data_IF_203502653762
#
_entry.id   IF_203502653762
#
_cell.length_a   1.000
_cell.length_b   1.000
_cell.length_c   1.000
_cell.angle_alpha   90.00
_cell.angle_beta   90.00
_cell.angle_gamma   90.00
#
_symmetry.space_group_name_H-M   'P 1'
#
loop_
_entity.id
_entity.type
_entity.pdbx_description
1 polymer ?
#
# COMPACT_ATOMS: atom_id res chain seq x y z
N UNK A 1 -13.78 -2.80 -14.98
CA UNK A 1 -14.92 -1.88 -14.21
C UNK A 1 -16.29 -2.19 -14.96
N UNK A 2 -17.27 -2.17 -13.93
CA UNK A 2 -18.51 -2.41 -14.59
C UNK A 2 -19.11 -1.03 -13.41
N UNK A 3 -20.46 -0.29 -14.81
CA UNK A 3 -21.44 0.48 -13.65
C UNK A 3 -22.60 -1.00 -13.28
N UNK A 4 -22.68 -0.08 -11.91
CA UNK A 4 -24.19 -0.77 -11.21
C UNK A 4 -25.57 0.12 -11.92
N UNK A 5 -26.56 -0.86 -11.82
CA UNK A 5 -28.00 -0.25 -12.05
C UNK A 5 -28.10 1.00 -12.13
N UNK A 6 -27.92 1.74 -13.32
CA UNK A 6 -28.04 3.68 -13.11
C UNK A 6 -29.08 3.73 -12.38
N UNK A 7 -28.82 4.18 -11.34
CA UNK A 7 -29.73 5.12 -9.97
C UNK A 7 -30.65 6.22 -11.28
N UNK A 8 -31.96 5.57 -11.21
CA UNK A 8 -33.30 6.81 -11.96
C UNK A 8 -32.69 8.26 -11.41
N UNK A 9 -32.11 8.39 -10.42
CA UNK A 9 -31.86 10.11 -9.97
C UNK A 9 -30.31 10.03 -10.30
N UNK A 10 -30.45 11.59 -10.70
CA UNK A 10 -29.17 11.96 -11.14
C UNK A 10 -28.29 12.69 -9.63
N UNK A 11 -27.08 12.73 -9.84
CA UNK A 11 -26.48 13.14 -8.50
C UNK A 11 -26.50 14.62 -8.22
N UNK A 12 -26.60 15.12 -7.24
CA UNK A 12 -26.57 16.72 -6.69
C UNK A 12 -25.81 17.34 -7.25
N UNK A 13 -24.34 16.54 -7.54
CA UNK A 13 -23.78 17.52 -8.54
C UNK A 13 -24.13 17.34 -10.12
N UNK A 14 -24.79 16.87 -10.60
CA UNK A 14 -25.06 17.22 -12.02
C UNK A 14 -26.25 17.64 -12.04
N UNK A 15 -27.01 18.27 -10.83
CA UNK A 15 -28.06 19.41 -11.20
C UNK A 15 -27.68 20.70 -11.72
N UNK A 16 -28.53 21.04 -13.19
CA UNK A 16 -28.39 22.31 -13.85
C UNK A 16 -27.78 23.56 -12.59
N UNK A 17 -27.08 23.41 -11.95
CA UNK A 17 -26.59 24.52 -10.70
C UNK A 17 -25.32 25.35 -11.32
N UNK A 18 -24.97 26.40 -10.84
CA UNK A 18 -23.67 27.41 -11.12
C UNK A 18 -22.94 26.81 -10.45
N UNK A 19 -23.28 26.13 -9.09
CA UNK A 19 -22.05 25.51 -7.80
C UNK A 19 -22.96 24.44 -7.50
N UNK A 20 -21.91 24.04 -6.85
CA UNK A 20 -22.43 22.51 -5.98
C UNK A 20 -21.40 22.56 -4.42
N UNK A 21 -21.80 22.78 -3.44
CA UNK A 21 -20.61 22.42 -2.18
C UNK A 21 -19.81 23.54 -2.32
N UNK A 22 -20.01 24.86 -3.11
CA UNK A 22 -19.38 26.20 -3.28
C UNK A 22 -18.22 26.17 -4.18
N UNK A 23 -18.37 25.13 -5.16
CA UNK A 23 -17.54 24.59 -6.42
C UNK A 23 -18.32 25.10 -7.30
N UNK A 24 -17.67 25.42 -8.55
CA UNK A 24 -18.15 25.30 -10.00
C UNK A 24 -18.50 24.37 -10.24
N UNK A 25 -19.59 24.19 -10.30
CA UNK A 25 -20.66 23.03 -10.94
C UNK A 25 -20.51 22.96 -12.81
N UNK A 26 -20.55 21.76 -13.11
CA UNK A 26 -20.58 21.03 -15.00
C UNK A 26 -21.55 20.25 -15.06
N UNK A 27 -22.37 20.44 -16.26
CA UNK A 27 -23.03 18.87 -16.96
C UNK A 27 -22.34 18.06 -16.60
N UNK A 28 -23.33 16.97 -16.33
CA UNK A 28 -22.80 15.32 -16.49
C UNK A 28 -22.70 14.63 -17.13
N UNK A 29 -22.22 13.83 -17.85
CA UNK A 29 -22.57 12.53 -19.08
C UNK A 29 -22.68 11.33 -18.15
N UNK A 30 -23.00 10.48 -18.89
CA UNK A 30 -23.22 8.98 -17.96
C UNK A 30 -22.37 8.51 -19.21
N UNK A 31 -21.03 7.54 -18.62
CA UNK A 31 -20.03 6.94 -19.79
C UNK A 31 -19.69 5.51 -18.93
N UNK A 32 -19.22 4.93 -20.03
CA UNK A 32 -19.22 3.54 -19.55
C UNK A 32 -17.84 2.97 -19.31
N UNK A 33 -17.72 1.86 -18.84
CA UNK A 33 -15.86 1.55 -18.21
C UNK A 33 -15.10 1.81 -19.33
N UNK A 34 -15.42 1.37 -20.73
CA UNK A 34 -14.68 1.83 -21.82
C UNK A 34 -13.64 3.27 -21.68
N UNK A 35 -15.21 4.32 -21.56
CA UNK A 35 -14.66 5.64 -21.80
C UNK A 35 -14.32 6.23 -20.97
N UNK A 36 -14.73 5.79 -19.04
CA UNK A 36 -14.10 6.10 -17.61
C UNK A 36 -12.63 5.69 -18.12
N UNK A 37 -12.28 4.59 -18.12
CA UNK A 37 -11.21 4.14 -17.76
C UNK A 37 -9.91 4.76 -18.95
N UNK A 38 -8.73 5.41 -18.53
CA UNK A 38 -7.62 6.03 -19.73
C UNK A 38 -6.49 5.82 -18.81
N UNK A 39 -5.42 4.68 -19.65
CA UNK A 39 -5.70 4.09 -20.64
C UNK A 39 -6.27 2.85 -20.15
N UNK A 40 -7.20 2.13 -21.15
CA UNK A 40 -7.46 1.04 -20.99
C UNK A 40 -6.65 -0.03 -20.22
N UNK A 41 -5.76 -0.08 -20.63
CA UNK A 41 -4.67 -1.04 -20.27
C UNK A 41 -3.50 -0.52 -19.35
N UNK A 42 -3.17 -0.95 -18.09
CA UNK A 42 -2.03 -0.60 -17.06
C UNK A 42 -1.97 -1.46 -15.97
N UNK A 43 -0.62 -2.21 -15.91
CA UNK A 43 -0.23 -2.81 -15.56
C UNK A 43 -0.06 -3.02 -14.09
N UNK A 44 -0.12 -1.98 -13.65
CA UNK A 44 0.09 -1.75 -11.77
C UNK A 44 -0.63 -0.37 -11.87
N UNK A 45 -1.45 -0.03 -12.21
CA UNK A 45 -2.14 1.35 -11.92
C UNK A 45 -3.68 1.72 -12.92
N UNK A 46 -4.58 1.94 -12.13
CA UNK A 46 -6.17 2.27 -13.03
C UNK A 46 -6.05 3.97 -12.70
N UNK A 47 -6.70 4.49 -13.94
CA UNK A 47 -6.99 5.88 -13.57
C UNK A 47 -8.53 5.38 -14.05
N UNK A 48 -9.19 6.53 -13.20
CA UNK A 48 -10.87 6.68 -13.67
C UNK A 48 -10.67 7.89 -13.47
N UNK A 49 -11.44 8.54 -14.60
CA UNK A 49 -12.41 9.83 -15.05
C UNK A 49 -13.26 10.24 -14.44
N UNK A 50 -13.24 11.51 -13.76
CA UNK A 50 -14.35 12.13 -12.71
C UNK A 50 -14.44 13.33 -13.45
N UNK A 51 -13.69 14.17 -14.34
CA UNK A 51 -14.29 15.02 -15.01
C UNK A 51 -13.43 14.97 -16.34
N UNK A 52 -14.07 15.74 -17.49
CA UNK A 52 -13.21 15.59 -18.96
C UNK A 52 -13.92 17.40 -19.35
N UNK A 53 -12.37 17.94 -20.36
CA UNK A 53 -12.53 19.34 -20.76
C UNK A 53 -12.23 18.78 -22.21
N UNK A 54 -12.95 18.87 -22.79
CA UNK A 54 -12.43 18.28 -24.24
C UNK A 54 -12.20 20.00 -24.96
N UNK A 55 -11.66 19.98 -25.71
CA UNK A 55 -10.84 20.83 -26.78
C UNK A 55 -11.14 20.59 -28.06
N UNK A 56 -11.87 20.88 -29.30
CA UNK A 56 -11.60 20.54 -30.52
C UNK A 56 -10.53 21.36 -30.88
N UNK A 57 -9.76 21.41 -31.57
CA UNK A 57 -8.55 21.66 -32.06
C UNK A 57 -7.84 21.64 -33.67
N UNK A 58 -7.71 22.32 -34.16
CA UNK A 58 -7.32 22.46 -35.93
C UNK A 58 -6.22 23.29 -36.26
N UNK A 59 -5.22 22.67 -37.34
CA UNK A 59 -4.42 23.78 -37.54
C UNK A 59 -4.95 24.83 -38.26
N UNK A 60 -4.14 25.87 -38.60
CA UNK A 60 -4.55 27.14 -38.45
C UNK A 60 -3.80 27.46 -40.04
N UNK A 61 -4.89 26.24 -40.82
CA UNK A 61 -4.66 26.18 -42.55
C UNK A 61 -3.09 26.18 -42.68
N UNK A 62 -2.59 25.30 -41.85
CA UNK A 62 -0.58 25.14 -42.49
C UNK A 62 -1.20 23.86 -42.63
N UNK A 63 0.28 23.52 -42.97
CA UNK A 63 0.85 22.35 -43.03
C UNK A 63 1.32 21.64 -42.25
N UNK A 64 1.21 20.21 -41.36
CA UNK A 64 2.20 20.43 -40.35
C UNK A 64 3.91 19.81 -40.65
N UNK A 65 4.16 20.13 -42.01
CA UNK A 65 5.44 19.85 -42.43
C UNK A 65 6.18 21.00 -42.39
N UNK A 66 5.29 21.97 -41.97
CA UNK A 66 6.21 23.35 -41.23
C UNK A 66 6.37 23.75 -39.99
N UNK A 67 7.90 23.76 -39.93
CA UNK A 67 7.65 24.40 -38.41
C UNK A 67 7.02 25.14 -37.69
N UNK A 68 6.26 26.24 -38.10
CA UNK A 68 5.70 27.18 -37.81
C UNK A 68 4.28 27.08 -37.86
N UNK A 69 3.55 25.80 -38.12
CA UNK A 69 2.29 25.21 -37.45
C UNK A 69 1.53 25.45 -36.87
N UNK A 70 0.57 25.67 -36.56
CA UNK A 70 0.53 25.98 -34.55
C UNK A 70 -1.26 25.11 -34.89
N UNK A 71 -1.78 24.92 -33.57
CA UNK A 71 -2.75 24.81 -33.59
C UNK A 71 -3.96 25.59 -32.66
N UNK A 72 -5.48 25.69 -33.31
CA UNK A 72 -6.16 26.74 -32.66
C UNK A 72 -6.79 25.61 -32.30
N UNK A 73 -7.56 26.19 -31.08
CA UNK A 73 -9.08 25.85 -30.14
C UNK A 73 -10.30 26.73 -30.93
N UNK A 74 -10.83 25.54 -31.44
CA UNK A 74 -12.05 26.26 -31.48
C UNK A 74 -13.28 26.25 -31.26
N UNK A 75 -13.19 24.81 -30.08
CA UNK A 75 -14.88 24.68 -29.05
C UNK A 75 -13.72 24.28 -27.94
N UNK A 76 -14.54 24.57 -26.45
CA UNK A 76 -14.02 23.86 -25.63
C UNK A 76 -15.04 23.47 -24.46
N UNK A 77 -15.32 22.33 -24.01
CA UNK A 77 -16.69 22.48 -23.19
C UNK A 77 -15.75 21.39 -22.06
N UNK A 78 -16.37 21.27 -20.65
CA UNK A 78 -16.16 20.20 -19.44
C UNK A 78 -17.50 20.02 -18.95
N UNK A 79 -17.12 18.48 -18.65
CA UNK A 79 -18.33 18.13 -18.33
C UNK A 79 -18.00 17.28 -16.84
N UNK A 80 -18.25 16.63 -16.31
CA UNK A 80 -18.22 15.59 -14.93
C UNK A 80 -19.03 13.95 -15.64
N UNK A 81 -18.42 12.95 -14.72
CA UNK A 81 -18.69 11.94 -15.10
C UNK A 81 -19.68 11.23 -13.86
N UNK A 82 -20.87 11.10 -14.38
CA UNK A 82 -21.93 10.49 -13.50
C UNK A 82 -22.17 9.23 -13.17
N UNK A 83 -22.25 9.29 -11.50
CA UNK A 83 -22.42 8.16 -10.98
C UNK A 83 -21.02 7.23 -10.58
N UNK A 84 -19.98 8.21 -10.98
CA UNK A 84 -18.85 7.34 -10.57
C UNK A 84 -18.70 6.57 -9.02
N UNK A 85 -19.44 6.76 -7.92
CA UNK A 85 -19.26 6.35 -7.05
C UNK A 85 -19.73 4.86 -7.11
N UNK A 86 -20.46 4.25 -8.14
CA UNK A 86 -21.13 2.77 -8.08
C UNK A 86 -20.70 2.15 -9.12
N UNK A 87 -19.58 2.41 -9.85
CA UNK A 87 -18.38 1.71 -10.22
C UNK A 87 -18.05 0.59 -9.47
N UNK A 88 -18.18 -0.69 -10.05
CA UNK A 88 -17.23 -1.93 -9.49
C UNK A 88 -15.73 -1.95 -9.74
N UNK A 89 -14.58 -2.35 -9.13
CA UNK A 89 -13.24 -2.48 -9.76
C UNK A 89 -12.89 -4.37 -9.55
N UNK A 90 -12.89 -4.94 -9.78
CA UNK A 90 -12.19 -6.74 -9.55
C UNK A 90 -10.45 -5.79 -9.48
N UNK A 91 -10.31 -6.49 -8.48
CA UNK A 91 -9.14 -6.61 -7.80
C UNK A 91 -8.29 -8.30 -8.14
N UNK A 92 -8.01 -8.62 -9.11
CA UNK A 92 -7.41 -9.47 -9.31
C UNK A 92 -5.43 -9.79 -8.96
N UNK A 93 -5.06 -10.07 -8.32
CA UNK A 93 -3.72 -10.50 -7.99
C UNK A 93 -3.09 -11.65 -7.75
N UNK A 94 -1.74 -12.05 -7.58
CA UNK A 94 -1.14 -13.16 -7.67
C UNK A 94 -0.02 -13.14 -6.68
N UNK A 95 0.55 -13.70 -5.65
CA UNK A 95 1.45 -13.65 -4.91
C UNK A 95 2.33 -14.86 -5.09
N UNK A 96 3.92 -14.68 -5.56
CA UNK A 96 4.37 -15.68 -5.95
C UNK A 96 5.63 -15.77 -5.10
N UNK A 97 5.93 -16.60 -4.39
CA UNK A 97 7.40 -16.42 -3.01
C UNK A 97 8.34 -17.66 -3.59
N UNK A 98 9.07 -17.74 -4.51
CA UNK A 98 9.91 -18.44 -5.14
C UNK A 98 10.98 -19.13 -3.81
N UNK A 99 11.44 -18.25 -3.41
CA UNK A 99 12.27 -19.15 -1.88
C UNK A 99 11.77 -19.58 -1.12
N UNK A 100 9.99 -19.60 -1.07
CA UNK A 100 9.14 -20.67 0.12
C UNK A 100 8.32 -21.62 -1.08
N UNK A 101 8.83 -21.84 -2.67
CA UNK A 101 8.17 -22.49 -3.22
C UNK A 101 6.83 -22.10 -3.21
N UNK A 102 6.03 -21.53 -2.99
CA UNK A 102 4.75 -21.28 -2.66
C UNK A 102 3.89 -20.02 -3.74
N UNK A 103 2.71 -20.18 -4.54
CA UNK A 103 2.08 -19.49 -5.39
C UNK A 103 0.43 -19.20 -5.09
N UNK A 104 0.31 -18.32 -4.89
CA UNK A 104 -1.77 -18.36 -4.98
C UNK A 104 -2.01 -17.01 -5.77
N UNK A 105 -3.53 -17.11 -6.05
CA UNK A 105 -3.98 -16.42 -6.51
C UNK A 105 -4.92 -15.53 -5.63
N UNK A 106 -5.57 -14.43 -5.56
CA UNK A 106 -6.56 -13.37 -4.76
C UNK A 106 -7.82 -14.46 -4.42
N UNK A 107 -8.27 -15.27 -5.21
CA UNK A 107 -8.89 -16.40 -4.89
C UNK A 107 -8.44 -17.37 -3.83
N UNK A 108 -7.76 -18.03 -3.50
CA UNK A 108 -7.28 -18.88 -2.75
C UNK A 108 -6.65 -18.49 -1.75
N UNK A 109 -6.70 -17.12 -1.53
CA UNK A 109 -5.99 -16.51 -0.18
C UNK A 109 -7.26 -15.60 0.60
N UNK A 110 -7.68 -15.77 1.86
CA UNK A 110 -8.18 -15.08 2.69
C UNK A 110 -7.52 -13.50 2.69
N UNK A 111 -8.74 -12.74 2.72
CA UNK A 111 -8.19 -10.68 2.57
C UNK A 111 -8.73 -10.31 3.30
N UNK A 112 -8.20 -9.05 4.01
CA UNK A 112 -9.57 -8.26 4.47
C UNK A 112 -8.88 -6.63 3.59
N UNK A 113 -9.96 -6.11 3.86
CA UNK A 113 -10.01 -4.43 3.72
C UNK A 113 -9.68 -3.49 5.24
N UNK A 114 -8.49 -2.68 5.19
CA UNK A 114 -8.04 -1.77 5.94
C UNK A 114 -8.85 -0.79 6.13
N UNK A 115 -9.46 0.32 6.71
CA UNK A 115 -9.78 1.42 6.80
C UNK A 115 -8.52 2.37 7.20
N UNK A 116 -8.64 3.76 6.91
CA UNK A 116 -7.41 4.62 6.99
C UNK A 116 -6.73 4.27 8.20
N UNK A 117 -7.22 4.31 9.01
CA UNK A 117 -6.93 4.10 10.71
C UNK A 117 -5.98 2.90 10.39
N UNK A 118 -6.19 1.74 9.59
CA UNK A 118 -5.19 0.47 10.06
C UNK A 118 -6.11 -0.67 10.17
N UNK A 119 -7.45 -0.48 10.67
CA UNK A 119 -8.75 -1.35 11.67
C UNK A 119 -9.23 -1.99 10.09
N UNK A 120 -9.97 -3.28 10.38
CA UNK A 120 -10.37 -4.00 9.18
C UNK A 120 -11.68 -3.33 9.20
N UNK A 121 -12.35 -3.47 8.04
CA UNK A 121 -13.49 -2.70 7.28
C UNK A 121 -14.53 -4.15 7.35
N UNK A 122 -15.49 -4.47 8.50
CA UNK A 122 -16.17 -5.73 8.40
C UNK A 122 -17.37 -5.10 7.73
N UNK A 123 -18.53 -6.18 7.75
CA UNK A 123 -19.53 -5.68 7.02
C UNK A 123 -20.16 -5.25 5.85
N UNK A 124 -18.99 -5.57 4.62
CA UNK A 124 -19.23 -4.71 3.72
C UNK A 124 -20.49 -4.88 2.85
N UNK A 125 -21.05 -3.87 2.58
CA UNK A 125 -22.50 -3.86 1.85
C UNK A 125 -22.01 -4.30 0.17
N UNK A 126 -23.00 -4.95 -0.26
CA UNK A 126 -23.49 -5.45 -1.24
C UNK A 126 -22.82 -4.26 -2.46
N UNK A 127 -22.48 -4.50 -3.22
CA UNK A 127 -21.58 -5.96 -4.31
C UNK A 127 -20.23 -5.83 -3.49
N UNK A 128 -19.99 -5.08 -2.42
CA UNK A 128 -18.42 -5.23 -2.20
C UNK A 128 -18.37 -6.69 -1.96
N UNK A 129 -17.13 -7.47 -1.66
CA UNK A 129 -17.20 -8.77 -1.27
C UNK A 129 -15.34 -8.49 -1.32
N UNK A 130 -14.36 -9.10 -0.84
CA UNK A 130 -13.39 -9.27 -0.19
C UNK A 130 -12.57 -10.50 0.13
N UNK A 131 -11.79 -11.40 -0.25
CA UNK A 131 -11.02 -12.41 0.59
C UNK A 131 -12.22 -13.69 0.83
N UNK A 132 -13.06 -14.01 -0.15
CA UNK A 132 -14.03 -14.77 0.18
C UNK A 132 -13.23 -15.97 -1.06
N UNK A 133 -13.02 -17.21 -0.50
CA UNK A 133 -12.27 -18.25 -1.34
C UNK A 133 -13.30 -18.53 -2.54
N UNK A 134 -12.61 -18.67 -3.54
CA UNK A 134 -12.94 -18.94 -4.63
C UNK A 134 -13.91 -17.71 -5.35
N UNK A 135 -14.42 -16.84 -5.02
CA UNK A 135 -14.37 -15.45 -5.06
C UNK A 135 -13.89 -14.34 -5.67
N UNK A 136 -13.87 -13.53 -6.76
CA UNK A 136 -13.27 -12.54 -7.52
C UNK A 136 -13.32 -11.50 -6.28
N UNK A 137 -12.22 -10.67 -5.89
CA UNK A 137 -12.56 -9.59 -4.69
C UNK A 137 -13.02 -8.37 -5.58
N UNK A 138 -14.14 -7.73 -5.10
CA UNK A 138 -15.03 -6.07 -6.05
C UNK A 138 -14.97 -5.26 -4.77
N UNK A 139 -14.33 -4.60 -5.38
CA UNK A 139 -15.04 -3.23 -4.65
C UNK A 139 -15.60 -2.09 -5.67
N UNK A 140 -16.45 -1.17 -4.72
CA UNK A 140 -17.41 -0.02 -4.93
C UNK A 140 -16.39 1.37 -5.34
N UNK A 141 -15.95 2.29 -6.18
CA UNK A 141 -15.24 3.30 -6.18
C UNK A 141 -15.94 4.21 -4.66
N UNK A 142 -16.77 3.85 -4.04
CA UNK A 142 -17.18 4.61 -3.22
C UNK A 142 -16.48 3.49 -1.82
N UNK A 143 -16.35 2.97 -1.66
CA UNK A 143 -15.78 1.70 -0.75
C UNK A 143 -14.32 2.27 -0.31
N UNK A 144 -13.56 2.10 -1.86
CA UNK A 144 -12.40 2.64 -2.20
C UNK A 144 -12.23 4.15 -1.53
N UNK A 145 -13.12 5.02 -1.92
CA UNK A 145 -12.61 6.40 -1.17
C UNK A 145 -13.07 6.03 0.23
N UNK A 146 -13.70 5.20 0.82
CA UNK A 146 -14.26 5.80 2.19
C UNK A 146 -12.90 4.78 3.10
N UNK A 147 -12.95 3.51 2.51
CA UNK A 147 -11.24 2.78 2.79
C UNK A 147 -10.05 3.81 2.69
N UNK A 148 -9.68 4.86 1.85
CA UNK A 148 -9.10 5.42 2.01
C UNK A 148 -9.08 7.47 3.02
N UNK A 149 -10.27 7.21 3.51
CA UNK A 149 -10.62 8.18 4.61
C UNK A 149 -11.30 9.21 3.81
N UNK A 150 -11.92 9.13 2.68
CA UNK A 150 -12.29 9.94 1.76
C UNK A 150 -13.63 9.67 1.68
N UNK A 151 -14.68 11.11 2.50
CA UNK A 151 -16.12 10.89 2.51
C UNK A 151 -16.83 10.94 1.18
N UNK A 152 -16.28 11.98 0.91
CA UNK A 152 -16.91 12.52 -0.64
C UNK A 152 -16.01 12.95 -1.43
N UNK A 153 -16.60 12.88 -3.10
CA UNK A 153 -15.31 13.62 -4.20
C UNK A 153 -15.64 15.14 -4.21
N UNK A 154 -16.57 15.49 -3.46
CA UNK A 154 -16.90 17.05 -3.50
C UNK A 154 -16.51 17.99 -2.59
N UNK A 155 -15.57 17.56 -1.88
CA UNK A 155 -14.98 17.85 -0.77
C UNK A 155 -13.88 18.72 -1.32
N UNK A 156 -13.01 19.89 -0.31
CA UNK A 156 -11.85 20.51 -1.15
C UNK A 156 -10.94 19.45 -1.78
N UNK A 157 -10.31 20.11 -2.77
CA UNK A 157 -9.15 19.48 -3.26
C UNK A 157 -7.90 19.53 -2.43
N UNK A 158 -7.24 18.40 -2.82
CA UNK A 158 -5.52 18.44 -2.03
C UNK A 158 -4.79 19.61 -2.00
N UNK A 159 -4.49 19.79 -3.93
CA UNK A 159 -3.59 20.63 -4.14
C UNK A 159 -3.77 21.99 -4.06
N UNK A 160 -5.48 21.78 -4.36
CA UNK A 160 -6.31 23.26 -4.44
C UNK A 160 -7.24 23.57 -3.98
N UNK A 161 -7.89 24.22 -3.11
CA UNK A 161 -9.08 24.01 -2.27
C UNK A 161 -9.87 24.75 -2.93
N UNK A 162 -9.56 25.58 -3.94
CA UNK A 162 -10.43 26.47 -4.51
C UNK A 162 -11.70 25.49 -5.68
N UNK A 163 -11.19 24.08 -5.92
CA UNK A 163 -11.62 23.18 -6.45
C UNK A 163 -12.36 21.93 -6.00
N UNK A 164 -13.19 20.87 -6.55
CA UNK A 164 -13.25 19.67 -5.42
C UNK A 164 -12.23 18.82 -5.96
N UNK A 165 -12.49 17.32 -5.06
CA UNK A 165 -11.37 16.51 -5.79
C UNK A 165 -11.95 15.71 -7.15
N UNK A 166 -13.60 15.86 -6.82
CA UNK A 166 -13.93 15.15 -8.15
C UNK A 166 -13.12 16.52 -9.90
N UNK A 167 -13.24 17.14 -9.19
CA UNK A 167 -12.34 18.83 -10.36
C UNK A 167 -11.08 18.38 -10.39
N UNK A 168 -10.10 18.45 -9.52
CA UNK A 168 -8.98 18.52 -9.63
C UNK A 168 -8.28 17.41 -9.90
N UNK A 169 -8.66 16.08 -9.66
CA UNK A 169 -8.42 14.85 -9.55
C UNK A 169 -7.55 14.18 -7.89
N UNK A 170 -7.38 12.64 -7.86
CA UNK A 170 -6.69 12.78 -6.60
C UNK A 170 -5.66 11.16 -6.81
N UNK A 171 -4.69 10.77 -6.06
CA UNK A 171 -3.96 9.84 -6.45
C UNK A 171 -3.88 9.04 -4.86
N UNK A 172 -4.40 7.80 -5.27
CA UNK A 172 -4.44 6.33 -4.36
C UNK A 172 -3.54 5.79 -4.59
N UNK A 173 -2.86 5.03 -3.31
CA UNK A 173 -1.80 3.61 -3.39
C UNK A 173 -2.75 2.91 -2.62
N UNK A 174 -2.97 1.84 -3.94
CA UNK A 174 -3.12 0.44 -2.91
C UNK A 174 -2.22 -0.42 -2.73
N UNK A 175 -2.01 -0.93 -1.26
CA UNK A 175 -0.85 -1.37 -0.80
C UNK A 175 -1.83 -3.15 -0.89
N UNK A 176 -1.34 -4.09 -1.35
CA UNK A 176 -1.72 -5.57 -1.28
C UNK A 176 -0.26 -6.26 -0.76
N UNK A 177 -0.48 -6.38 1.18
CA UNK A 177 0.38 -6.93 1.70
C UNK A 177 -0.17 -8.46 2.33
N UNK A 178 1.28 -9.12 1.67
CA UNK A 178 1.09 -10.57 2.20
C UNK A 178 1.28 -10.86 2.85
N UNK A 179 0.82 -11.88 4.31
CA UNK A 179 2.33 -12.53 5.39
C UNK A 179 1.32 -13.45 5.95
N UNK A 180 2.30 -14.48 6.43
CA UNK A 180 1.65 -15.76 6.70
C UNK A 180 2.27 -15.67 8.46
N UNK A 181 2.92 -14.89 8.89
CA UNK A 181 3.57 -14.58 10.38
C UNK A 181 2.73 -14.10 11.46
N UNK A 182 1.32 -13.94 11.16
CA UNK A 182 -0.12 -13.24 12.14
C UNK A 182 -0.07 -14.89 13.28
N UNK A 183 -0.13 -15.95 12.85
CA UNK A 183 -0.73 -16.98 13.61
C UNK A 183 0.90 -17.86 13.84
N UNK A 184 0.85 -19.47 14.72
CA UNK A 184 1.78 -20.24 14.77
C UNK A 184 2.08 -20.95 13.75
N UNK A 185 0.75 -21.04 12.62
CA UNK A 185 0.77 -22.17 11.68
C UNK A 185 1.33 -20.99 10.57
N UNK A 186 2.61 -20.96 9.82
CA UNK A 186 3.29 -20.75 8.93
C UNK A 186 2.71 -20.93 7.67
N UNK A 187 1.90 -22.04 7.54
CA UNK A 187 0.85 -22.30 6.56
C UNK A 187 -0.26 -21.68 6.11
N UNK A 188 -0.36 -20.74 6.73
CA UNK A 188 -1.69 -20.11 6.94
C UNK A 188 -1.55 -18.45 6.20
N UNK A 189 -1.85 -18.05 4.82
CA UNK A 189 -1.53 -17.07 4.07
C UNK A 189 -2.71 -16.27 4.05
N UNK A 190 -2.20 -14.81 4.07
CA UNK A 190 -3.71 -13.72 3.84
C UNK A 190 -2.85 -12.68 3.45
N UNK A 191 -3.62 -11.72 2.44
CA UNK A 191 -3.30 -10.49 1.83
C UNK A 191 -4.08 -9.56 2.69
N UNK A 192 -3.46 -8.13 2.94
CA UNK A 192 -4.59 -7.14 2.73
C UNK A 192 -4.62 -5.99 2.18
N UNK A 193 -5.90 -5.20 2.20
CA UNK A 193 -5.52 -4.31 1.14
C UNK A 193 -5.67 -3.16 2.00
N UNK A 194 -5.10 -2.06 2.11
CA UNK A 194 -5.09 -0.74 2.10
C UNK A 194 -4.97 0.53 1.21
N UNK A 195 -5.97 1.70 0.94
CA UNK A 195 -6.34 2.57 0.77
C UNK A 195 -5.32 3.52 1.04
N UNK A 196 -4.72 4.32 0.67
CA UNK A 196 -3.89 5.49 1.26
C UNK A 196 -3.79 6.54 0.00
N UNK A 197 -4.95 7.91 0.53
CA UNK A 197 -4.58 9.41 -0.24
C UNK A 197 -3.12 9.87 0.26
N UNK A 198 -2.38 10.51 -0.92
CA UNK A 198 -1.24 11.14 -1.03
C UNK A 198 -1.73 12.39 -0.95
N UNK A 199 -1.23 13.27 0.03
CA UNK A 199 -1.84 14.61 0.09
C UNK A 199 -0.84 15.82 -0.99
N UNK A 200 -1.35 16.69 -1.07
CA UNK A 200 -0.79 17.73 -2.35
C UNK A 200 -1.01 17.77 -3.41
N UNK A 201 -2.16 16.10 -3.81
CA UNK A 201 -1.77 15.85 -5.25
C UNK A 201 -3.13 16.16 -5.78
N UNK A 202 -2.45 15.94 -7.35
CA UNK A 202 -3.65 15.91 -8.17
C UNK A 202 -3.27 14.82 -9.32
N UNK A 203 -4.44 14.39 -10.23
CA UNK A 203 -3.81 13.61 -11.40
C UNK A 203 -4.96 13.78 -12.71
N UNK A 204 -4.00 14.33 -13.75
CA UNK A 204 -4.40 14.45 -14.67
C UNK A 204 -3.92 13.25 -16.06
N UNK A 205 -4.64 13.41 -16.94
CA UNK A 205 -4.02 12.65 -18.18
C UNK A 205 -4.78 13.17 -19.59
N UNK A 206 -3.67 13.53 -20.80
CA UNK A 206 -4.34 13.73 -21.93
C UNK A 206 -4.43 12.66 -22.90
N UNK A 207 -5.54 12.64 -23.06
CA UNK A 207 -5.89 12.05 -24.74
C UNK A 207 -6.25 12.67 -25.82
N UNK A 208 -5.14 12.26 -26.85
CA UNK A 208 -5.61 13.31 -27.94
C UNK A 208 -6.23 11.80 -28.91
N UNK A 209 -7.79 12.16 -29.58
CA UNK A 209 -8.36 11.71 -30.38
C UNK A 209 -7.82 12.52 -32.01
N UNK A 210 -7.73 11.89 -32.93
CA UNK A 210 -7.47 12.29 -34.06
C UNK A 210 -8.95 12.26 -34.74
N UNK A 211 -9.65 13.13 -35.53
CA UNK A 211 -10.80 13.15 -35.83
C UNK A 211 -10.70 12.13 -37.55
N UNK A 212 -10.76 13.23 -38.36
CA UNK A 212 -10.44 12.48 -39.75
C UNK A 212 -9.07 12.64 -40.13
N UNK A 213 -8.15 13.63 -39.91
CA UNK A 213 -6.92 13.05 -40.64
C UNK A 213 -5.89 14.10 -39.24
N UNK A 214 -4.66 14.35 -39.49
CA UNK A 214 -3.40 14.37 -38.38
C UNK A 214 -3.73 15.53 -38.31
N UNK A 215 -4.46 16.76 -38.86
CA UNK A 215 -4.75 18.20 -38.78
C UNK A 215 -5.92 18.59 -38.14
N UNK A 216 -6.69 17.88 -37.64
CA UNK A 216 -8.08 18.19 -36.57
C UNK A 216 -7.80 16.79 -35.47
N UNK A 217 -7.98 17.09 -34.29
CA UNK A 217 -7.68 16.77 -33.16
C UNK A 217 -8.81 17.17 -31.88
N UNK A 218 -9.28 16.06 -31.16
CA UNK A 218 -9.88 16.39 -29.66
C UNK A 218 -9.31 16.16 -28.89
N UNK A 219 -8.85 16.81 -28.16
CA UNK A 219 -8.33 17.26 -26.72
C UNK A 219 -8.90 16.66 -25.95
N UNK A 220 -8.66 15.28 -25.09
CA UNK A 220 -9.53 15.32 -23.90
C UNK A 220 -8.37 15.47 -23.00
N UNK A 221 -8.95 16.58 -21.87
CA UNK A 221 -8.14 16.73 -20.71
C UNK A 221 -8.69 16.06 -19.74
N UNK A 222 -8.39 14.79 -19.36
CA UNK A 222 -9.18 14.00 -18.20
C UNK A 222 -8.25 14.01 -16.57
N UNK A 223 -9.32 14.35 -15.89
CA UNK A 223 -9.53 14.85 -14.36
C UNK A 223 -9.99 13.61 -13.42
N UNK A 224 -9.05 12.83 -12.67
CA UNK A 224 -9.62 11.48 -12.31
C UNK A 224 -8.68 11.02 -10.68
N UNK A 225 -9.43 9.74 -10.27
CA UNK A 225 -9.35 8.90 -9.15
C UNK A 225 -7.57 8.41 -10.36
N UNK A 226 -6.49 8.05 -9.66
CA UNK A 226 -5.24 7.86 -10.15
C UNK A 226 -4.95 6.53 -9.00
N UNK A 227 -5.19 4.97 -9.10
CA UNK A 227 -4.58 4.34 -8.18
C UNK A 227 -3.31 3.75 -8.31
N UNK A 228 -2.37 3.49 -7.63
CA UNK A 228 -1.25 3.20 -7.78
C UNK A 228 -0.85 1.50 -7.40
N UNK A 229 -1.09 0.74 -7.77
CA UNK A 229 -0.88 -0.73 -7.15
C UNK A 229 0.50 -1.02 -6.69
N UNK A 230 0.99 -1.70 -5.56
CA UNK A 230 1.84 -1.98 -4.84
C UNK A 230 1.77 -3.07 -4.05
N UNK A 231 2.60 -4.05 -4.25
CA UNK A 231 2.20 -5.37 -3.71
C UNK A 231 3.39 -5.24 -2.78
N UNK A 232 3.31 -5.64 -1.80
CA UNK A 232 4.23 -6.37 -0.82
C UNK A 232 3.86 -7.13 -0.16
N UNK A 233 4.90 -7.85 1.00
CA UNK A 233 4.83 -9.01 1.85
C UNK A 233 6.13 -9.23 2.63
N UNK A 234 5.92 -10.02 3.62
CA UNK A 234 6.40 -10.86 4.39
C UNK A 234 5.98 -12.02 4.93
N UNK A 235 7.00 -13.08 4.67
CA UNK A 235 6.44 -14.32 4.90
C UNK A 235 7.57 -15.27 5.55
N UNK A 236 6.89 -15.87 6.63
CA UNK A 236 8.24 -16.96 7.57
C UNK A 236 8.04 -18.22 7.34
N UNK A 237 9.04 -18.94 7.27
CA UNK A 237 8.97 -20.20 7.95
C UNK A 237 9.79 -20.60 8.81
N UNK A 238 9.43 -22.12 9.53
CA UNK A 238 10.12 -22.47 10.36
C UNK A 238 12.07 -22.69 9.45
N UNK A 239 12.98 -22.23 10.36
CA UNK A 239 13.84 -22.41 9.72
C UNK A 239 15.06 -22.57 10.78
N UNK A 240 15.49 -24.03 10.80
CA UNK A 240 16.16 -25.11 12.09
C UNK A 240 17.79 -24.44 12.55
N UNK A 241 18.34 -23.88 11.31
CA UNK A 241 19.45 -23.44 11.35
C UNK A 241 19.65 -22.28 12.28
N UNK A 242 18.55 -21.14 11.61
CA UNK A 242 18.37 -19.85 12.32
C UNK A 242 17.99 -20.16 13.62
N UNK A 243 17.23 -21.24 14.12
CA UNK A 243 16.79 -21.23 15.47
C UNK A 243 18.22 -21.46 16.45
N UNK A 244 18.83 -22.23 15.87
CA UNK A 244 20.18 -22.63 16.50
C UNK A 244 21.30 -21.88 16.34
N UNK A 245 21.37 -21.03 15.90
CA UNK A 245 22.37 -19.76 15.66
C UNK A 245 21.36 -18.90 17.07
N UNK A 246 20.09 -18.47 16.54
CA UNK A 246 19.27 -17.55 18.24
C UNK A 246 19.61 -18.53 19.02
N UNK A 247 19.45 -19.49 19.69
CA UNK A 247 19.64 -20.07 20.85
C UNK A 247 20.95 -20.15 21.35
N UNK A 248 21.85 -20.76 20.34
CA UNK A 248 23.39 -19.94 20.36
C UNK A 248 23.83 -18.54 21.27
N UNK A 249 23.50 -18.29 20.21
CA UNK A 249 23.60 -16.44 20.69
C UNK A 249 22.92 -16.20 22.25
N UNK A 250 21.95 -16.46 22.18
CA UNK A 250 21.15 -16.66 23.67
C UNK A 250 21.65 -16.94 24.69
N UNK A 251 22.47 -17.94 24.76
CA UNK A 251 22.91 -19.04 25.83
C UNK A 251 24.32 -17.79 26.01
N UNK A 252 25.12 -17.19 24.86
CA UNK A 252 26.33 -16.44 24.99
C UNK A 252 25.81 -15.11 26.11
N UNK A 253 24.89 -14.90 25.46
CA UNK A 253 23.75 -13.74 26.24
C UNK A 253 24.22 -13.84 27.93
N UNK A 254 23.38 -15.21 28.35
CA UNK A 254 23.74 -15.51 29.86
C UNK A 254 24.61 -15.59 29.96
N UNK A 255 25.76 -16.19 29.66
CA UNK A 255 27.29 -16.50 30.06
C UNK A 255 27.74 -14.96 30.28
N UNK A 256 27.77 -13.98 29.49
CA UNK A 256 27.79 -12.41 29.59
C UNK A 256 27.13 -11.69 30.74
N UNK A 257 26.03 -12.10 31.23
CA UNK A 257 25.28 -11.30 32.24
C UNK A 257 26.01 -12.07 33.50
N UNK A 258 26.24 -13.42 33.61
CA UNK A 258 26.71 -14.11 34.68
C UNK A 258 28.15 -13.15 35.36
N UNK A 259 28.86 -13.03 34.07
CA UNK A 259 30.64 -12.46 34.13
C UNK A 259 30.02 -10.46 34.86
N UNK A 260 28.65 -10.47 34.53
CA UNK A 260 28.44 -8.70 34.90
C UNK A 260 28.05 -8.34 35.88
N UNK A 261 27.23 -9.92 36.54
CA UNK A 261 26.51 -9.94 38.21
C UNK A 261 27.96 -10.33 39.05
N UNK A 262 28.49 -11.49 38.72
CA UNK A 262 30.00 -11.83 39.37
C UNK A 262 31.14 -10.32 40.15
N UNK A 263 31.04 -9.09 38.23
CA UNK A 263 31.89 -7.94 38.45
C UNK A 263 31.17 -7.15 39.89
N UNK A 264 29.51 -7.15 39.96
CA UNK A 264 28.88 -6.45 40.55
C UNK A 264 29.02 -6.64 42.32
N UNK A 265 29.22 -8.37 42.57
CA UNK A 265 29.19 -9.11 43.65
C UNK A 265 30.17 -8.48 44.04
N UNK A 266 31.53 -8.87 43.38
CA UNK A 266 32.93 -9.07 44.09
C UNK A 266 33.57 -7.65 44.28
N UNK A 267 32.68 -6.00 43.47
CA UNK A 267 33.44 -4.95 43.22
C UNK A 267 32.67 -4.01 43.73
N UNK A 268 31.28 -4.27 43.93
CA UNK A 268 30.36 -3.01 43.49
C UNK A 268 29.63 -2.69 44.95
N UNK A 269 29.08 -4.26 45.63
CA UNK A 269 28.37 -4.60 47.15
C UNK A 269 29.06 -3.76 48.14
N UNK A 270 28.53 -3.74 48.76
CA UNK A 270 28.52 -3.21 50.29
C UNK A 270 29.70 -4.43 50.84
N UNK A 271 28.97 -5.80 50.72
CA UNK A 271 29.47 -6.85 51.77
C UNK A 271 30.51 -7.68 51.16
N UNK A 272 31.13 -7.20 49.93
CA UNK A 272 31.98 -7.93 48.74
C UNK A 272 33.45 -8.49 49.34
N UNK A 273 33.69 -8.68 50.35
CA UNK A 273 34.43 -9.40 51.10
C UNK A 273 33.97 -10.81 51.65
N UNK A 274 33.20 -10.65 52.07
CA UNK A 274 32.10 -11.94 52.30
C UNK A 274 31.70 -12.61 51.47
N UNK A 275 31.55 -12.10 50.29
CA UNK A 275 31.35 -13.15 48.98
C UNK A 275 32.05 -13.24 48.15
N UNK A 276 33.43 -12.66 48.23
CA UNK A 276 34.38 -12.97 47.57
C UNK A 276 35.08 -14.18 48.38
N UNK A 277 35.19 -14.58 49.57
CA UNK A 277 35.38 -15.74 50.47
C UNK A 277 34.35 -16.51 50.34
N UNK A 278 33.43 -16.37 49.89
CA UNK A 278 32.28 -17.61 49.48
C UNK A 278 32.56 -18.35 48.32
N UNK A 279 33.17 -17.36 47.59
CA UNK A 279 33.43 -17.89 46.11
C UNK A 279 34.61 -18.30 45.87
N UNK A 280 35.42 -18.24 46.23
CA UNK A 280 36.76 -18.10 46.19
C UNK A 280 36.99 -18.81 47.04
N UNK A 281 38.35 -20.40 46.87
CA UNK A 281 38.42 -20.80 48.06
C UNK A 281 40.15 -20.98 47.68
N UNK A 282 40.82 -20.67 48.80
CA UNK A 282 42.54 -20.46 48.68
C UNK A 282 42.99 -21.72 48.37
N UNK A 283 43.77 -22.29 47.33
CA UNK A 283 44.58 -23.69 47.18
C UNK A 283 46.02 -23.90 47.85
N UNK A 284 46.76 -24.26 48.61
CA UNK A 284 48.01 -24.50 49.10
C UNK A 284 48.89 -25.25 47.94
N UNK A 285 49.84 -24.08 47.27
CA UNK A 285 50.38 -25.11 46.21
C UNK A 285 51.53 -26.13 46.42
N UNK A 286 51.05 -26.64 45.95
CA UNK A 286 51.90 -28.53 46.20
C UNK A 286 53.32 -28.62 45.83
N UNK A 287 53.47 -27.75 45.25
CA UNK A 287 55.38 -28.16 44.41
C UNK A 287 56.38 -27.46 45.52
N UNK A 288 55.75 -27.59 46.81
CA UNK A 288 56.88 -26.99 48.40
C UNK A 288 57.23 -28.27 48.61
N UNK A 289 56.55 -29.47 48.66
CA UNK A 289 56.91 -31.11 49.95
C UNK A 289 57.44 -31.78 49.06
N UNK A 290 58.27 -31.62 47.40
CA UNK A 290 58.96 -33.32 47.33
C UNK A 290 60.23 -33.07 47.17
N UNK A 291 60.72 -32.23 48.26
CA UNK A 291 62.14 -31.74 48.56
C UNK A 291 62.75 -32.38 49.94
N UNK A 292 62.13 -32.65 50.87
CA UNK A 292 62.21 -33.23 51.89
C UNK A 292 62.30 -34.69 52.11
N UNK A 293 61.46 -35.92 51.51
CA UNK A 293 61.47 -36.78 51.79
C UNK A 293 62.49 -37.85 50.38
N UNK A 294 63.83 -37.54 50.64
CA UNK A 294 64.72 -38.56 49.90
C UNK A 294 66.18 -38.71 50.56
N UNK A 295 66.43 -39.82 51.38
CA UNK A 295 67.78 -40.08 51.98
C UNK A 295 68.54 -39.60 53.39
N UNK A 296 68.34 -40.56 54.43
CA UNK A 296 68.99 -41.26 55.09
C UNK A 296 69.11 -42.25 54.99
N UNK A 297 70.22 -43.17 54.88
CA UNK A 297 70.42 -44.50 55.11
C UNK A 297 71.29 -44.80 56.48
N UNK A 298 70.53 -46.18 57.45
CA UNK A 298 71.01 -46.63 57.97
C UNK A 298 72.59 -47.30 57.69
N UNK A 299 73.71 -47.10 58.22
CA UNK A 299 74.09 -47.95 59.12
C UNK A 299 74.82 -47.19 60.29
#
# INVERSE_FOLDING_TARGET
MKPQNVSTVSPPYCLPTLEYNGFPNKECEYWDEIMVQYPPSSESSLFVTTRVTSSEQATSNCSLKSPTCTWNTTAESSIYIGNLNNFTVLLDHTMSAPDFNVQFNAKQLPGMLLDSNGKEMRNLQPPNVIGQQDKDDILTIDTILQAAGIQTLDAPGESNSSRSLRDDGLLLFLFISYSNIYTYSTNKYRYTYEFALIPDSKYKVIEPIYTYDTSHRVIFNRHGIQIFIVQTGTLGRFDFQTMLITFVGGIGLVTVASVIVDIILLRILPKRQDYQKLKYQDSVDHDQNQQELDYEPID
#
